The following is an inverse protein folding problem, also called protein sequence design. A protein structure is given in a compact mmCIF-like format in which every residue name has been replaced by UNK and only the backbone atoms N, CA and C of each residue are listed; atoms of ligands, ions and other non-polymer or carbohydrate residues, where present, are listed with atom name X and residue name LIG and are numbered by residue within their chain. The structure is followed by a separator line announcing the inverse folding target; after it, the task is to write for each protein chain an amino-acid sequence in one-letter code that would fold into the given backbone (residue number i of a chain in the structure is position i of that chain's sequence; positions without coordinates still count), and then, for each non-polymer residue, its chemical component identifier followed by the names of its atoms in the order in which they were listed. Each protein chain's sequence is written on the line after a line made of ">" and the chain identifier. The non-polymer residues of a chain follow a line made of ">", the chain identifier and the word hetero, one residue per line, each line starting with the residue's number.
data_IF_206657861627
#
_entry.id   IF_206657861627
#
_cell.length_a   1.000
_cell.length_b   1.000
_cell.length_c   1.000
_cell.angle_alpha   90.00
_cell.angle_beta   90.00
_cell.angle_gamma   90.00
#
_symmetry.space_group_name_H-M   'P 1'
#
loop_
_entity.id
_entity.type
_entity.pdbx_description
1 polymer ?
#
# COMPACT_ATOMS: atom_id res chain seq x y z
N UNK A 1 2.50 28.52 -18.54
CA UNK A 1 1.43 27.56 -17.90
C UNK A 1 0.18 27.34 -19.32
N UNK A 2 1.05 26.87 -20.22
CA UNK A 2 0.19 25.93 -21.47
C UNK A 2 -0.56 25.27 -20.57
N UNK A 3 -1.91 25.33 -20.45
CA UNK A 3 -2.97 24.03 -20.51
C UNK A 3 -3.14 23.23 -21.81
N UNK A 4 -3.08 21.76 -21.39
CA UNK A 4 -2.99 20.88 -22.54
C UNK A 4 -4.50 21.18 -23.21
N UNK A 5 -4.49 20.77 -24.32
CA UNK A 5 -5.79 20.99 -25.28
C UNK A 5 -6.83 19.77 -25.61
N UNK A 6 -6.97 19.30 -24.02
CA UNK A 6 -7.90 18.56 -24.17
C UNK A 6 -8.92 19.31 -24.25
N UNK A 7 -9.73 18.68 -25.41
CA UNK A 7 -11.42 18.77 -26.01
C UNK A 7 -12.31 18.84 -24.85
N UNK A 8 -12.55 20.32 -24.18
CA UNK A 8 -13.51 19.79 -23.27
C UNK A 8 -14.78 19.29 -23.74
N UNK A 9 -15.49 17.90 -22.65
CA UNK A 9 -16.11 17.83 -23.31
C UNK A 9 -18.01 18.06 -22.97
N UNK A 10 -17.51 19.88 -22.95
CA UNK A 10 -18.15 20.75 -22.95
C UNK A 10 -18.31 21.51 -24.69
N UNK A 11 -17.13 21.65 -25.07
CA UNK A 11 -16.83 22.50 -26.27
C UNK A 11 -17.39 21.36 -27.29
N UNK A 12 -17.09 20.33 -27.25
CA UNK A 12 -17.56 19.28 -27.98
C UNK A 12 -19.37 18.98 -27.95
N UNK A 13 -19.80 19.22 -27.13
CA UNK A 13 -21.44 19.72 -27.10
C UNK A 13 -21.81 20.71 -27.53
N UNK A 14 -21.22 21.93 -27.03
CA UNK A 14 -21.96 23.18 -27.44
C UNK A 14 -21.81 23.12 -29.46
N UNK A 15 -20.39 22.63 -30.04
CA UNK A 15 -20.52 22.34 -31.61
C UNK A 15 -21.62 20.96 -32.06
N UNK A 16 -22.35 20.07 -31.01
CA UNK A 16 -23.02 19.51 -31.27
C UNK A 16 -24.37 19.91 -31.40
N UNK A 17 -24.69 20.57 -30.59
CA UNK A 17 -25.67 21.05 -30.22
C UNK A 17 -26.12 22.39 -30.99
N UNK A 18 -25.13 23.00 -31.82
CA UNK A 18 -25.27 24.12 -32.30
C UNK A 18 -25.65 23.63 -34.14
N UNK A 19 -25.17 22.73 -34.59
CA UNK A 19 -25.12 21.91 -35.67
C UNK A 19 -26.66 21.35 -35.77
N UNK A 20 -26.90 20.95 -34.85
CA UNK A 20 -28.58 19.90 -34.25
C UNK A 20 -29.48 20.84 -34.73
N UNK A 21 -28.99 22.41 -33.84
CA UNK A 21 -30.34 23.22 -33.87
C UNK A 21 -29.83 23.65 -35.14
N UNK A 22 -29.41 23.80 -35.79
CA UNK A 22 -28.94 24.38 -37.80
C UNK A 22 -30.16 23.61 -38.37
N UNK A 23 -29.47 22.80 -38.36
CA UNK A 23 -29.93 21.50 -39.17
C UNK A 23 -31.73 21.45 -39.07
N UNK A 24 -32.16 21.05 -37.35
CA UNK A 24 -33.42 21.33 -37.62
C UNK A 24 -34.31 22.73 -37.69
N UNK A 25 -33.56 23.66 -37.89
CA UNK A 25 -34.31 25.03 -38.14
C UNK A 25 -34.48 25.24 -40.32
N UNK A 26 -33.46 24.44 -40.42
CA UNK A 26 -33.87 24.21 -41.93
C UNK A 26 -34.69 22.97 -42.42
N UNK A 27 -34.99 22.12 -41.66
CA UNK A 27 -35.97 21.33 -41.46
C UNK A 27 -37.37 22.19 -41.40
N UNK A 28 -37.14 23.09 -40.28
CA UNK A 28 -38.31 23.68 -40.08
C UNK A 28 -39.03 24.82 -41.26
N UNK A 29 -38.13 25.10 -41.78
CA UNK A 29 -38.07 26.34 -42.18
C UNK A 29 -38.38 25.32 -44.35
N UNK A 30 -38.34 24.45 -44.10
CA UNK A 30 -38.58 23.67 -45.36
C UNK A 30 -37.90 23.28 -46.65
N UNK A 31 -36.74 23.14 -46.47
CA UNK A 31 -35.12 23.40 -47.03
C UNK A 31 -34.68 22.05 -47.22
N UNK A 32 -34.71 21.77 -46.28
CA UNK A 32 -34.04 20.08 -46.11
C UNK A 32 -35.57 19.06 -45.46
N UNK A 33 -35.70 17.98 -46.00
CA UNK A 33 -36.01 16.64 -45.59
C UNK A 33 -35.57 16.31 -43.94
N UNK A 34 -36.38 15.71 -43.40
CA UNK A 34 -36.12 15.67 -42.03
C UNK A 34 -34.67 14.08 -42.00
N UNK A 35 -34.85 13.29 -43.24
CA UNK A 35 -33.70 12.23 -43.67
C UNK A 35 -32.31 12.78 -44.09
N UNK A 36 -33.02 13.44 -44.64
CA UNK A 36 -31.71 14.35 -45.05
C UNK A 36 -30.74 14.95 -44.42
N UNK A 37 -31.55 15.86 -43.14
CA UNK A 37 -30.88 15.97 -42.18
C UNK A 37 -29.91 15.53 -40.97
N UNK A 38 -30.90 14.18 -41.22
CA UNK A 38 -30.33 13.27 -40.63
C UNK A 38 -29.10 12.75 -40.50
N UNK A 39 -28.86 12.33 -42.31
CA UNK A 39 -27.66 12.34 -42.64
C UNK A 39 -26.44 12.69 -42.61
N UNK A 40 -26.41 14.43 -42.64
CA UNK A 40 -25.86 15.17 -42.61
C UNK A 40 -25.15 15.51 -41.30
N UNK A 41 -26.36 14.82 -39.96
CA UNK A 41 -25.73 15.28 -38.89
C UNK A 41 -25.07 13.66 -38.60
N UNK A 42 -25.50 12.50 -38.85
CA UNK A 42 -24.47 11.58 -38.64
C UNK A 42 -23.30 11.91 -39.77
N UNK A 43 -22.91 12.57 -40.55
CA UNK A 43 -21.45 12.91 -41.65
C UNK A 43 -21.03 13.71 -40.62
N UNK A 44 -21.60 14.74 -39.76
CA UNK A 44 -21.04 15.47 -39.03
C UNK A 44 -20.27 14.87 -37.71
N UNK A 45 -21.05 13.67 -37.29
CA UNK A 45 -20.83 12.67 -35.92
C UNK A 45 -19.34 12.46 -36.32
N UNK A 46 -19.79 11.52 -37.90
CA UNK A 46 -18.66 10.52 -37.72
C UNK A 46 -17.37 11.38 -38.13
N UNK A 47 -17.24 12.79 -38.81
CA UNK A 47 -16.40 13.56 -38.88
C UNK A 47 -15.68 14.14 -37.72
N UNK A 48 -16.13 14.60 -36.32
CA UNK A 48 -16.18 14.77 -35.64
C UNK A 48 -15.36 13.92 -34.61
N UNK A 49 -16.21 12.60 -34.82
CA UNK A 49 -14.87 11.38 -34.03
C UNK A 49 -13.70 11.04 -34.92
N UNK A 50 -13.59 11.08 -36.32
CA UNK A 50 -12.18 11.15 -36.67
C UNK A 50 -11.47 12.01 -36.46
N UNK A 51 -11.87 13.37 -36.66
CA UNK A 51 -11.17 14.46 -35.53
C UNK A 51 -10.50 14.07 -34.43
N UNK A 52 -10.94 13.98 -33.57
CA UNK A 52 -10.85 13.84 -32.21
C UNK A 52 -9.70 12.29 -32.29
N UNK A 53 -9.77 11.57 -32.99
CA UNK A 53 -9.30 10.75 -33.20
C UNK A 53 -7.60 10.66 -33.59
N UNK A 54 -7.68 11.63 -34.99
CA UNK A 54 -6.20 12.13 -35.25
C UNK A 54 -5.58 13.26 -34.56
N UNK A 55 -6.94 14.10 -33.76
CA UNK A 55 -6.05 14.75 -32.23
C UNK A 55 -5.93 14.08 -31.14
N UNK A 56 -5.91 12.46 -30.79
CA UNK A 56 -5.40 11.71 -30.23
C UNK A 56 -4.30 11.15 -30.42
N UNK A 57 -3.90 10.99 -32.15
CA UNK A 57 -2.65 10.28 -32.61
C UNK A 57 -1.17 11.30 -33.09
N UNK A 58 -1.69 12.39 -33.50
CA UNK A 58 -0.83 13.28 -33.57
C UNK A 58 -0.52 14.32 -31.98
N UNK A 59 -0.62 13.94 -31.51
CA UNK A 59 -0.44 14.69 -30.22
C UNK A 59 -0.31 13.20 -29.60
N UNK A 60 1.41 12.88 -29.21
CA UNK A 60 1.67 12.04 -29.04
C UNK A 60 1.27 12.73 -27.19
N UNK A 61 0.08 11.73 -26.22
CA UNK A 61 -0.09 11.89 -25.63
C UNK A 61 1.72 12.25 -24.78
N UNK A 62 1.68 12.96 -23.26
CA UNK A 62 2.91 13.04 -22.81
C UNK A 62 2.66 11.51 -22.00
N UNK A 63 2.68 10.11 -22.25
CA UNK A 63 2.58 8.89 -21.59
C UNK A 63 3.96 8.62 -21.19
N UNK A 64 4.64 9.63 -20.84
CA UNK A 64 5.69 9.44 -19.82
C UNK A 64 5.00 9.56 -18.61
N UNK A 65 3.72 9.12 -18.13
CA UNK A 65 3.11 8.84 -17.13
C UNK A 65 2.37 8.01 -16.65
N UNK A 66 2.09 6.79 -18.29
CA UNK A 66 1.09 5.83 -17.98
C UNK A 66 1.37 4.75 -19.17
N UNK A 67 2.23 4.76 -20.12
CA UNK A 67 2.31 3.62 -21.12
C UNK A 67 3.70 2.94 -20.94
N UNK A 68 4.44 3.02 -20.19
CA UNK A 68 5.74 2.24 -20.12
C UNK A 68 5.50 0.59 -19.12
N UNK A 69 4.17 0.30 -19.83
CA UNK A 69 3.05 -0.62 -19.18
C UNK A 69 3.84 -1.74 -20.03
N UNK A 70 4.90 -2.08 -20.80
CA UNK A 70 5.30 -2.65 -21.98
C UNK A 70 6.67 -3.06 -20.94
N UNK A 71 5.70 -4.18 -19.97
CA UNK A 71 6.91 -5.08 -19.16
C UNK A 71 8.58 -4.52 -18.75
N UNK A 72 8.10 -3.62 -18.33
CA UNK A 72 9.37 -2.92 -17.23
C UNK A 72 8.79 -3.34 -16.08
N UNK A 73 9.15 -4.46 -15.32
CA UNK A 73 9.69 -4.50 -14.07
C UNK A 73 10.31 -2.95 -13.81
N UNK A 74 8.96 -2.43 -12.87
CA UNK A 74 9.43 -1.27 -12.34
C UNK A 74 10.20 -1.98 -11.09
N UNK A 75 11.75 -2.27 -11.17
CA UNK A 75 12.39 -2.22 -10.23
C UNK A 75 12.94 -0.74 -9.33
N UNK A 76 11.81 -1.23 -8.47
CA UNK A 76 11.46 -0.20 -7.18
C UNK A 76 12.93 -0.17 -6.67
N UNK A 77 14.21 0.59 -6.88
CA UNK A 77 15.29 0.79 -6.54
C UNK A 77 15.16 1.68 -5.16
N UNK A 78 14.17 0.93 -4.01
CA UNK A 78 14.09 1.57 -3.17
C UNK A 78 15.15 0.53 -2.23
N UNK A 79 16.31 1.14 -1.80
CA UNK A 79 17.44 0.71 -1.18
C UNK A 79 17.02 -0.07 0.02
N UNK A 80 17.27 -1.79 0.37
CA UNK A 80 16.64 -2.60 1.49
C UNK A 80 17.30 -1.38 2.87
N UNK A 81 16.70 -1.00 3.42
CA UNK A 81 16.58 0.08 4.52
C UNK A 81 16.52 1.66 4.30
N UNK A 82 15.64 1.97 3.30
CA UNK A 82 15.33 3.61 2.89
C UNK A 82 13.72 3.34 1.64
N UNK A 83 13.32 3.03 3.01
CA UNK A 83 11.49 2.96 2.24
C UNK A 83 10.69 2.37 2.92
N UNK A 84 9.47 2.80 2.85
CA UNK A 84 8.38 2.34 4.12
C UNK A 84 9.03 1.54 4.53
N UNK A 85 8.68 0.86 5.93
CA UNK A 85 8.60 -0.20 6.90
C UNK A 85 7.69 -0.97 6.48
N UNK A 86 6.42 -0.49 6.14
CA UNK A 86 5.79 -1.86 5.98
C UNK A 86 5.37 -1.35 4.67
N UNK A 87 5.70 -2.39 3.80
CA UNK A 87 4.89 -2.90 2.65
C UNK A 87 3.81 -3.68 2.17
N UNK A 88 2.42 -3.39 1.27
CA UNK A 88 0.72 -3.53 1.23
C UNK A 88 1.13 -4.18 -0.24
N UNK A 89 0.45 -5.01 -0.37
CA UNK A 89 0.19 -5.74 -1.18
C UNK A 89 -1.10 -6.31 -1.84
N UNK A 90 -2.06 -5.91 -2.36
CA UNK A 90 -3.33 -6.23 -2.49
C UNK A 90 -3.77 -6.28 -3.91
N UNK A 91 -4.20 -7.22 -4.26
CA UNK A 91 -4.78 -7.93 -6.00
C UNK A 91 -6.11 -7.37 -5.78
N UNK A 92 -6.48 -7.08 -7.38
CA UNK A 92 -7.70 -6.51 -7.54
C UNK A 92 -8.09 -6.82 -8.93
N UNK A 93 -9.25 -8.04 -8.93
CA UNK A 93 -9.32 -8.71 -10.31
C UNK A 93 -10.35 -7.66 -10.69
N UNK A 94 -10.62 -7.40 -11.83
CA UNK A 94 -11.78 -6.99 -12.53
C UNK A 94 -12.30 -8.10 -13.33
N UNK A 95 -13.37 -8.74 -12.86
CA UNK A 95 -14.44 -9.67 -13.88
C UNK A 95 -14.86 -8.70 -14.66
N UNK A 96 -15.47 -9.74 -16.46
CA UNK A 96 -15.57 -9.15 -17.41
C UNK A 96 -17.21 -9.50 -17.22
N UNK A 97 -17.87 -9.09 -15.97
CA UNK A 97 -19.20 -9.27 -15.56
C UNK A 97 -19.39 -8.45 -14.56
N UNK A 98 -20.95 -8.39 -14.55
CA UNK A 98 -21.62 -7.55 -13.53
C UNK A 98 -21.92 -8.05 -12.22
N UNK A 99 -20.65 -9.28 -11.84
CA UNK A 99 -21.07 -9.41 -10.51
C UNK A 99 -19.21 -9.07 -10.18
N UNK A 100 -19.67 -7.91 -9.38
CA UNK A 100 -18.27 -7.12 -9.04
C UNK A 100 -17.27 -7.52 -8.11
N UNK A 101 -17.37 -8.78 -7.74
CA UNK A 101 -16.56 -9.98 -6.31
C UNK A 101 -15.93 -10.90 -7.29
N UNK A 102 -14.62 -10.94 -6.43
CA UNK A 102 -13.84 -12.24 -7.19
C UNK A 102 -13.02 -12.68 -5.85
N UNK A 103 -12.89 -14.07 -5.89
CA UNK A 103 -12.35 -14.42 -3.91
C UNK A 103 -11.19 -13.59 -3.85
N UNK A 104 -10.49 -13.89 -5.09
CA UNK A 104 -8.71 -13.25 -5.08
C UNK A 104 -8.68 -11.58 -3.76
N UNK A 105 -9.88 -10.64 -4.45
CA UNK A 105 -9.88 -9.66 -3.96
C UNK A 105 -9.84 -9.21 -2.86
N UNK A 106 -9.76 -10.46 -1.69
CA UNK A 106 -10.15 -10.53 -0.17
C UNK A 106 -8.53 -10.64 0.17
N UNK A 107 -7.68 -11.35 -0.55
CA UNK A 107 -5.94 -11.41 -0.08
C UNK A 107 -5.23 -10.53 0.24
N UNK A 108 -4.99 -10.19 1.47
CA UNK A 108 -3.79 -9.02 1.55
C UNK A 108 -2.34 -9.46 2.04
N UNK A 109 -1.43 -9.03 1.57
CA UNK A 109 -0.02 -10.01 1.83
C UNK A 109 0.81 -7.94 2.38
N UNK A 110 0.99 -8.34 3.45
CA UNK A 110 2.20 -7.21 4.66
C UNK A 110 3.59 -7.44 4.35
N UNK A 111 4.34 -6.95 3.90
CA UNK A 111 5.78 -7.18 4.20
C UNK A 111 6.70 -6.03 5.45
N UNK A 112 7.23 -6.37 6.35
CA UNK A 112 8.12 -5.44 6.97
C UNK A 112 9.73 -6.34 6.84
N UNK A 113 10.18 -4.99 6.88
CA UNK A 113 11.72 -4.78 7.13
C UNK A 113 11.62 -4.92 8.88
N UNK A 114 12.35 -6.25 9.27
CA UNK A 114 12.29 -6.46 10.40
C UNK A 114 13.57 -5.01 11.27
N UNK A 115 14.89 -4.96 10.65
CA UNK A 115 15.55 -4.32 11.06
C UNK A 115 14.80 -2.62 11.46
N UNK A 116 14.24 -2.20 10.62
CA UNK A 116 13.53 -0.89 10.77
C UNK A 116 12.89 -1.06 12.06
N UNK A 117 12.13 -2.37 12.75
CA UNK A 117 11.64 -2.41 13.45
C UNK A 117 12.00 -1.76 15.45
N UNK A 118 13.44 -1.48 14.91
CA UNK A 118 13.91 -1.20 16.18
C UNK A 118 14.34 -2.39 17.04
N UNK A 119 13.99 -3.56 16.74
CA UNK A 119 14.12 -4.84 18.14
C UNK A 119 15.41 -4.79 18.53
N UNK A 120 15.42 -5.13 19.86
CA UNK A 120 16.45 -5.32 20.45
C UNK A 120 16.75 -7.12 19.96
N UNK A 121 18.29 -7.18 20.43
CA UNK A 121 18.79 -8.59 19.88
C UNK A 121 17.75 -9.34 20.28
N UNK A 122 17.53 -9.67 21.68
CA UNK A 122 16.85 -10.75 21.92
C UNK A 122 15.63 -10.92 21.48
N UNK A 123 14.82 -9.66 21.29
CA UNK A 123 13.80 -9.76 20.97
C UNK A 123 13.82 -10.30 19.31
N UNK A 124 14.21 -9.18 18.49
CA UNK A 124 14.85 -10.13 17.25
C UNK A 124 15.01 -11.56 17.07
N UNK A 125 15.29 -12.32 17.91
CA UNK A 125 15.79 -13.16 17.74
C UNK A 125 14.29 -14.55 17.88
N UNK A 126 13.84 -14.23 19.03
CA UNK A 126 12.34 -14.40 19.34
C UNK A 126 11.31 -14.19 18.65
N UNK A 127 11.40 -13.18 17.87
CA UNK A 127 10.62 -12.54 16.79
C UNK A 127 10.80 -13.41 15.30
N UNK A 128 12.11 -13.98 15.38
CA UNK A 128 12.58 -14.99 14.25
C UNK A 128 12.31 -16.94 13.95
N UNK A 129 12.09 -16.95 15.80
CA UNK A 129 12.03 -18.08 16.23
C UNK A 129 10.39 -18.13 15.95
N UNK A 130 9.53 -17.84 16.20
CA UNK A 130 8.10 -17.38 16.30
C UNK A 130 7.64 -17.37 14.90
N UNK A 131 8.06 -16.70 14.16
CA UNK A 131 7.61 -16.48 12.47
C UNK A 131 8.19 -17.76 12.19
N UNK A 132 9.22 -18.64 12.08
CA UNK A 132 9.96 -18.99 11.40
C UNK A 132 9.79 -19.12 9.75
N UNK A 133 9.06 -20.19 9.00
CA UNK A 133 9.42 -20.27 7.55
C UNK A 133 8.69 -18.66 6.75
N UNK A 134 7.77 -17.57 8.00
CA UNK A 134 7.40 -16.68 6.88
C UNK A 134 8.13 -15.25 7.10
N UNK A 135 9.71 -15.50 7.86
CA UNK A 135 10.84 -14.63 7.48
C UNK A 135 11.73 -15.19 6.60
N UNK A 136 12.30 -14.04 5.31
CA UNK A 136 13.27 -14.41 4.95
C UNK A 136 14.63 -13.67 5.39
N UNK A 137 15.66 -14.53 5.85
CA UNK A 137 16.78 -14.15 6.23
C UNK A 137 17.35 -13.65 5.38
N UNK A 138 17.40 -13.81 4.16
CA UNK A 138 18.31 -13.30 2.82
C UNK A 138 17.57 -11.75 2.72
N UNK A 139 16.57 -11.19 2.89
CA UNK A 139 15.87 -9.81 2.94
C UNK A 139 15.70 -9.10 4.23
N UNK A 140 15.48 -10.01 4.92
CA UNK A 140 15.36 -9.43 6.39
C UNK A 140 14.09 -8.58 6.50
N UNK A 141 12.99 -9.66 5.58
CA UNK A 141 12.04 -9.38 5.33
C UNK A 141 10.21 -10.34 6.39
N UNK A 142 9.57 -9.96 7.16
CA UNK A 142 8.68 -10.77 7.78
C UNK A 142 7.48 -10.49 6.34
N UNK A 143 6.78 -11.98 6.31
CA UNK A 143 5.79 -11.80 5.21
C UNK A 143 4.37 -12.42 6.23
N UNK A 144 3.53 -11.24 6.22
CA UNK A 144 1.89 -11.52 6.71
C UNK A 144 0.88 -11.46 5.64
N UNK A 145 0.52 -13.03 5.67
CA UNK A 145 -0.83 -12.88 4.37
C UNK A 145 -1.77 -13.49 5.19
N UNK A 146 -2.96 -12.47 5.06
CA UNK A 146 -4.30 -12.96 5.25
C UNK A 146 -5.18 -12.91 4.34
N UNK A 147 -6.08 -13.80 4.24
CA UNK A 147 -7.26 -14.76 3.28
C UNK A 147 -8.43 -14.94 4.25
N UNK A 148 -8.47 -14.71 5.75
CA UNK A 148 -9.53 -15.37 6.51
C UNK A 148 -10.65 -14.69 6.49
N UNK A 149 -10.84 -13.65 6.27
CA UNK A 149 -11.92 -12.50 6.07
C UNK A 149 -12.49 -12.28 4.55
N UNK A 150 -13.51 -11.51 4.75
CA UNK A 150 -14.67 -11.94 3.20
C UNK A 150 -14.17 -10.75 2.84
N UNK A 151 -14.36 -9.43 3.81
CA UNK A 151 -13.50 -8.19 3.50
C UNK A 151 -11.98 -7.69 3.57
N UNK A 152 -11.78 -7.03 1.96
CA UNK A 152 -10.46 -6.90 2.06
C UNK A 152 -9.70 -6.12 3.44
N UNK A 153 -10.66 -5.21 3.94
CA UNK A 153 -10.27 -4.03 5.44
C UNK A 153 -10.35 -5.00 6.77
N UNK A 154 -10.92 -6.29 6.29
CA UNK A 154 -11.01 -7.64 7.58
C UNK A 154 -8.97 -7.73 7.52
N UNK A 155 -8.99 -8.18 6.25
CA UNK A 155 -7.87 -9.21 6.26
C UNK A 155 -6.81 -7.76 6.75
N UNK A 156 -7.17 -6.88 6.29
CA UNK A 156 -5.89 -5.76 6.80
C UNK A 156 -5.74 -5.32 7.71
N UNK A 157 -6.35 -5.19 8.41
CA UNK A 157 -6.66 -5.34 10.12
C UNK A 157 -5.94 -6.25 10.83
N UNK A 158 -6.56 -7.73 9.94
CA UNK A 158 -6.12 -8.63 10.57
C UNK A 158 -4.41 -9.32 10.38
N UNK A 159 -3.91 -8.33 9.56
CA UNK A 159 -2.42 -8.47 9.54
C UNK A 159 -1.55 -7.60 10.47
N UNK A 160 -2.33 -6.57 10.63
CA UNK A 160 -1.40 -5.38 11.54
C UNK A 160 -1.74 -5.98 12.81
N UNK A 161 -2.72 -6.66 13.31
CA UNK A 161 -3.29 -7.29 14.76
C UNK A 161 -2.32 -8.06 14.85
N UNK A 162 -1.88 -9.32 13.70
CA UNK A 162 -0.90 -10.27 13.85
C UNK A 162 0.46 -9.37 14.14
N UNK A 163 0.94 -8.54 13.14
CA UNK A 163 2.18 -7.88 13.38
C UNK A 163 2.49 -7.28 14.68
N UNK A 164 1.24 -6.86 15.19
CA UNK A 164 1.48 -6.03 16.70
C UNK A 164 1.68 -7.06 18.03
N UNK A 165 0.91 -8.10 17.97
CA UNK A 165 0.64 -9.35 18.64
C UNK A 165 2.41 -10.31 18.57
N UNK A 166 3.15 -10.44 17.27
CA UNK A 166 4.11 -10.79 17.12
C UNK A 166 5.44 -9.96 17.68
N UNK A 167 5.43 -8.37 17.62
CA UNK A 167 6.64 -7.50 18.39
C UNK A 167 5.82 -7.72 19.67
N UNK A 168 5.33 -7.36 20.11
CA UNK A 168 4.69 -7.75 21.41
C UNK A 168 5.42 -8.88 22.41
N UNK A 169 4.90 -10.27 21.98
CA UNK A 169 5.17 -11.42 22.16
C UNK A 169 7.36 -11.19 22.55
N UNK A 170 7.53 -11.17 20.98
CA UNK A 170 9.07 -10.55 20.73
C UNK A 170 9.60 -9.90 22.13
N UNK A 171 9.13 -8.84 22.15
CA UNK A 171 9.65 -7.72 23.65
C UNK A 171 9.84 -8.31 24.58
N UNK A 172 9.09 -9.30 24.94
CA UNK A 172 8.95 -10.53 26.05
C UNK A 172 10.49 -11.24 26.29
N UNK A 173 10.72 -11.27 25.27
CA UNK A 173 11.92 -11.68 25.49
C UNK A 173 13.19 -11.25 25.80
N UNK A 174 13.34 -9.70 25.99
CA UNK A 174 14.34 -9.20 26.65
C UNK A 174 14.15 -8.87 28.24
N UNK A 175 12.89 -8.76 28.73
CA UNK A 175 12.79 -8.73 30.31
C UNK A 175 12.58 -10.47 30.45
N UNK A 176 12.80 -11.41 29.92
CA UNK A 176 13.57 -12.84 30.36
C UNK A 176 15.04 -12.61 30.20
N UNK A 177 15.78 -12.21 29.00
CA UNK A 177 16.89 -12.01 29.49
C UNK A 177 17.62 -10.98 30.34
N UNK A 178 17.00 -10.06 30.71
CA UNK A 178 17.42 -9.14 31.86
C UNK A 178 16.84 -10.19 33.19
N UNK A 179 15.77 -10.62 33.07
CA UNK A 179 15.72 -11.51 34.71
C UNK A 179 16.61 -12.61 34.80
N UNK A 180 17.42 -13.21 33.27
CA UNK A 180 18.08 -14.64 33.72
C UNK A 180 19.48 -13.47 34.03
N UNK A 181 19.76 -12.35 33.54
CA UNK A 181 21.11 -11.69 34.18
C UNK A 181 20.73 -11.27 35.33
N UNK A 182 20.18 -10.72 35.83
CA UNK A 182 19.39 -10.33 36.97
C UNK A 182 20.04 -11.44 38.22
N UNK A 183 19.51 -12.27 37.90
CA UNK A 183 19.22 -13.94 39.16
C UNK A 183 20.59 -14.29 38.90
N UNK A 184 21.86 -14.47 37.91
CA UNK A 184 23.41 -14.64 37.79
C UNK A 184 23.92 -13.94 38.30
N UNK A 185 23.60 -12.62 38.29
CA UNK A 185 24.49 -11.67 38.64
C UNK A 185 24.07 -11.65 40.56
N UNK A 186 22.74 -11.73 41.08
CA UNK A 186 22.56 -11.79 42.45
C UNK A 186 23.10 -13.21 42.83
N UNK A 187 23.39 -13.93 42.41
CA UNK A 187 23.85 -15.57 42.83
C UNK A 187 25.09 -15.23 42.66
N UNK A 188 25.82 -14.77 42.28
CA UNK A 188 27.09 -14.41 41.52
C UNK A 188 27.83 -13.59 43.16
N UNK A 189 26.96 -12.28 43.56
CA UNK A 189 26.85 -11.14 44.55
C UNK A 189 26.89 -11.76 45.88
N UNK A 190 25.77 -12.83 46.07
CA UNK A 190 25.66 -13.40 47.17
C UNK A 190 26.56 -14.75 47.44
N UNK A 191 27.27 -15.26 46.67
CA UNK A 191 28.53 -16.09 47.03
C UNK A 191 29.84 -15.57 47.07
N UNK A 192 29.72 -13.86 47.17
CA UNK A 192 30.73 -13.23 47.28
C UNK A 192 30.80 -12.40 48.77
N UNK A 193 31.50 -13.20 49.74
CA UNK A 193 32.15 -13.52 51.01
C UNK A 193 32.14 -11.75 51.40
N UNK A 194 33.15 -10.89 50.81
CA UNK A 194 33.35 -9.60 50.93
C UNK A 194 32.72 -8.68 50.89
N UNK A 195 31.44 -8.78 49.30
CA UNK A 195 30.67 -7.77 48.99
C UNK A 195 29.57 -8.49 50.12
N UNK A 196 29.36 -9.39 50.38
CA UNK A 196 28.18 -9.60 51.59
C UNK A 196 28.33 -9.13 52.83
N UNK A 197 29.51 -9.19 53.27
CA UNK A 197 29.93 -8.40 54.91
C UNK A 197 30.21 -6.89 54.45
N UNK A 198 30.13 -6.47 53.23
CA UNK A 198 30.15 -4.82 52.87
C UNK A 198 28.75 -4.33 53.52
N UNK A 199 27.75 -5.47 52.36
CA UNK A 199 26.65 -5.11 51.86
C UNK A 199 26.13 -5.30 53.96
N UNK A 200 26.47 -5.74 54.34
CA UNK A 200 25.82 -6.26 55.81
C UNK A 200 26.36 -4.70 56.48
N UNK A 201 27.20 -4.63 56.71
CA UNK A 201 27.73 -3.82 57.79
C UNK A 201 27.40 -1.74 57.24
N UNK A 202 26.73 -1.97 55.71
CA UNK A 202 26.05 -0.65 55.56
C UNK A 202 24.79 -0.71 55.76
N UNK A 203 24.16 -1.44 55.42
CA UNK A 203 22.61 -2.03 56.13
C UNK A 203 22.21 -1.77 57.66
N UNK A 204 23.34 -2.22 58.38
CA UNK A 204 23.74 -1.57 59.61
C UNK A 204 23.98 -0.25 59.85
N UNK A 205 24.72 0.27 59.53
CA UNK A 205 24.33 1.61 59.52
C UNK A 205 23.49 2.12 59.23
N UNK A 206 22.44 1.96 58.23
CA UNK A 206 21.30 2.25 57.70
C UNK A 206 20.23 2.24 59.03
N UNK A 207 20.16 1.55 59.43
CA UNK A 207 19.10 0.92 60.67
C UNK A 207 19.91 1.95 61.56
N UNK A 208 21.10 2.06 62.18
CA UNK A 208 21.04 2.81 63.31
C UNK A 208 21.03 4.56 63.01
N UNK A 209 20.86 5.03 61.78
CA UNK A 209 20.58 6.21 61.03
C UNK A 209 18.95 6.45 61.02
N UNK A 210 18.27 5.71 61.13
CA UNK A 210 17.03 5.79 61.23
C UNK A 210 16.10 5.63 62.45
#
# INVERSE_FOLDING_TARGET
>A
FVYPVVLHPDEIKQKVEAKFNELGDMCERGELEPEQAFELFKEFEDKMVSECTELMEAEPLTVNELSEADNKSVELNDPPGEGPVLRWESRIVFAPGGDAWHPKNRKVKLSVTVKELGLSRHAFRRLREVVGKRYNSGKDELTIISERFDHREENRKDCLRTLYALVEDAMKADELANAARNAYVKGRLQANSQFMDRLKMKTQKLRQAA
#
